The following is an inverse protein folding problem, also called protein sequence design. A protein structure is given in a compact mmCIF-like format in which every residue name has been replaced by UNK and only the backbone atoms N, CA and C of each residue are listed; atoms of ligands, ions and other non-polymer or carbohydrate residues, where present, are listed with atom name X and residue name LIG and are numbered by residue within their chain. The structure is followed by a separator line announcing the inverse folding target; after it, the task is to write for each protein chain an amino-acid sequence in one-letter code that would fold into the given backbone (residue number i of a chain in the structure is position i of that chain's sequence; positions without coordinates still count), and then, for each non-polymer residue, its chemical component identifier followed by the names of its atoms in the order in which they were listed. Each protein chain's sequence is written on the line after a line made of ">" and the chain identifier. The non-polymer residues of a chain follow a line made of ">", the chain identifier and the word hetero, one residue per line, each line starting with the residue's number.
data_IF_115896555796
#
_entry.id   IF_115896555796
#
_cell.length_a   1.000
_cell.length_b   1.000
_cell.length_c   1.000
_cell.angle_alpha   90.00
_cell.angle_beta   90.00
_cell.angle_gamma   90.00
#
_symmetry.space_group_name_H-M   'P 1'
#
loop_
_entity.id
_entity.type
_entity.pdbx_description
1 polymer ?
#
# COMPACT_ATOMS: atom_id res chain seq x y z
N UNK A 1 22.49 -39.17 4.97
CA UNK A 1 23.79 -38.99 4.71
C UNK A 1 23.86 -38.37 3.20
N UNK A 2 23.46 -37.00 2.82
CA UNK A 2 22.88 -37.26 1.28
C UNK A 2 24.83 -36.42 1.04
N UNK A 3 25.41 -37.06 0.17
CA UNK A 3 26.38 -36.11 -0.52
C UNK A 3 25.81 -35.50 -1.25
N UNK A 4 26.08 -34.26 -1.01
CA UNK A 4 26.10 -32.96 -1.62
C UNK A 4 27.75 -32.76 -1.97
N UNK A 5 28.30 -32.90 -3.42
CA UNK A 5 28.86 -33.18 -4.44
C UNK A 5 29.61 -31.38 -4.27
N UNK A 6 30.64 -31.30 -3.49
CA UNK A 6 31.18 -29.82 -3.53
C UNK A 6 32.09 -29.79 -4.71
N UNK A 7 31.50 -28.97 -5.54
CA UNK A 7 31.95 -28.60 -6.54
C UNK A 7 33.44 -26.96 -6.30
N UNK A 8 34.80 -27.10 -6.34
CA UNK A 8 35.13 -26.21 -5.93
C UNK A 8 35.18 -25.07 -6.69
N UNK A 9 34.62 -23.82 -6.17
CA UNK A 9 34.00 -22.73 -7.62
C UNK A 9 32.76 -22.44 -7.27
N UNK A 10 31.81 -22.51 -6.39
CA UNK A 10 30.81 -21.33 -5.79
C UNK A 10 30.85 -21.06 -4.59
N UNK A 11 31.31 -20.09 -5.04
CA UNK A 11 31.52 -18.91 -3.58
C UNK A 11 29.89 -18.70 -3.40
N UNK A 12 28.84 -19.29 -2.90
CA UNK A 12 27.60 -18.70 -2.33
C UNK A 12 28.23 -17.27 -1.25
N UNK A 13 27.81 -16.45 -2.19
CA UNK A 13 27.45 -14.94 -2.00
C UNK A 13 26.38 -15.34 -0.90
N UNK A 14 27.29 -15.00 0.09
CA UNK A 14 26.08 -14.92 1.57
C UNK A 14 25.60 -13.90 1.12
N UNK A 15 24.37 -13.72 0.53
CA UNK A 15 23.67 -12.65 0.14
C UNK A 15 23.61 -11.40 1.42
N UNK A 16 24.46 -10.40 1.29
CA UNK A 16 23.88 -9.49 2.65
C UNK A 16 22.57 -9.37 2.80
N UNK A 17 21.83 -9.25 4.29
CA UNK A 17 20.68 -8.59 4.75
C UNK A 17 21.33 -7.51 5.77
N UNK A 18 21.02 -6.39 5.18
CA UNK A 18 21.51 -5.35 6.38
C UNK A 18 20.98 -5.18 7.17
N UNK A 19 19.81 -4.71 7.17
CA UNK A 19 18.44 -4.82 8.41
C UNK A 19 18.32 -6.04 9.07
N UNK A 20 18.08 -7.43 8.54
CA UNK A 20 18.27 -8.88 9.17
C UNK A 20 16.32 -9.19 9.25
N UNK A 21 15.60 -8.89 8.61
CA UNK A 21 14.59 -8.82 8.15
C UNK A 21 14.40 -10.42 7.54
N UNK A 22 15.26 -10.79 6.53
CA UNK A 22 15.50 -12.41 6.19
C UNK A 22 15.36 -11.90 4.09
N UNK A 23 15.24 -10.88 4.06
CA UNK A 23 15.33 -10.95 2.44
C UNK A 23 16.56 -10.44 2.07
N UNK A 24 17.01 -10.47 1.29
CA UNK A 24 18.68 -10.52 0.89
C UNK A 24 18.69 -8.90 -0.20
N UNK A 25 19.65 -8.20 0.40
CA UNK A 25 20.03 -7.04 -0.13
C UNK A 25 19.87 -6.72 -1.57
N UNK A 26 20.07 -7.80 -2.34
CA UNK A 26 19.88 -7.67 -3.81
C UNK A 26 18.08 -8.17 -4.38
N UNK A 27 17.25 -8.33 -3.52
CA UNK A 27 16.04 -8.57 -3.92
C UNK A 27 15.09 -7.51 -2.87
N UNK A 28 15.59 -6.59 -1.72
CA UNK A 28 15.04 -5.79 -0.75
C UNK A 28 15.09 -4.27 -1.33
N UNK A 29 14.02 -3.77 -1.36
CA UNK A 29 13.61 -2.74 -1.86
C UNK A 29 14.47 -1.38 -0.98
N UNK A 30 14.29 -1.80 0.16
CA UNK A 30 14.78 -1.06 1.30
C UNK A 30 15.63 -1.60 2.75
N UNK A 31 17.15 -1.87 1.77
CA UNK A 31 18.20 -2.83 2.65
C UNK A 31 18.85 -2.32 3.91
N UNK A 32 18.51 -1.52 4.55
CA UNK A 32 18.77 -0.71 5.93
C UNK A 32 17.41 -0.35 6.72
N UNK A 33 16.31 -0.66 6.43
CA UNK A 33 15.16 -0.72 6.92
C UNK A 33 14.40 -1.72 7.05
N UNK A 34 14.42 -2.40 8.09
CA UNK A 34 13.60 -3.79 8.12
C UNK A 34 12.16 -3.97 8.17
N UNK A 35 11.90 -4.93 6.91
CA UNK A 35 9.99 -4.92 7.08
C UNK A 35 9.45 -5.02 8.06
N UNK A 36 8.00 -4.95 7.98
CA UNK A 36 7.20 -4.70 8.56
C UNK A 36 6.14 -5.75 8.67
N UNK A 37 6.52 -6.89 8.65
CA UNK A 37 5.35 -8.21 8.78
C UNK A 37 4.35 -7.56 9.24
N UNK A 38 3.24 -7.53 8.69
CA UNK A 38 1.62 -7.11 9.16
C UNK A 38 0.52 -7.33 7.84
N UNK A 39 1.39 -7.90 6.99
CA UNK A 39 0.16 -8.79 6.16
C UNK A 39 -0.13 -7.49 4.93
N UNK A 40 0.48 -6.55 4.71
CA UNK A 40 0.41 -5.50 3.38
C UNK A 40 2.03 -5.64 3.06
N UNK A 41 2.11 -5.77 1.78
CA UNK A 41 3.09 -5.33 1.15
C UNK A 41 4.70 -6.48 1.80
N UNK A 42 4.36 -7.60 2.85
CA UNK A 42 5.60 -8.25 3.32
C UNK A 42 6.31 -8.62 2.39
N UNK A 43 6.57 -8.83 0.94
CA UNK A 43 7.49 -9.21 0.13
C UNK A 43 8.53 -8.50 -0.37
N UNK A 44 8.44 -7.02 0.28
CA UNK A 44 9.22 -5.85 -0.62
C UNK A 44 10.39 -5.45 -0.28
N UNK A 45 10.66 -5.71 1.36
CA UNK A 45 11.12 -5.42 1.87
C UNK A 45 11.56 -4.08 2.81
N UNK A 46 9.99 -3.62 2.17
CA UNK A 46 10.21 -1.85 2.97
C UNK A 46 9.29 -1.92 4.05
N UNK A 47 9.44 -1.22 5.57
CA UNK A 47 8.43 -0.86 6.37
C UNK A 47 7.51 -0.29 5.95
N UNK A 48 6.11 -1.10 5.92
CA UNK A 48 4.96 -0.17 5.36
C UNK A 48 4.05 -0.39 6.40
N UNK A 49 2.88 -0.15 6.46
CA UNK A 49 1.69 -0.08 7.14
C UNK A 49 0.42 -0.34 6.44
N UNK A 50 -0.62 -1.30 7.14
CA UNK A 50 -1.74 -1.55 6.44
C UNK A 50 -2.83 -0.67 6.18
N UNK A 51 -3.28 0.01 5.05
CA UNK A 51 -3.97 0.99 4.55
C UNK A 51 -5.31 0.90 5.08
N UNK A 52 -6.05 2.13 5.78
CA UNK A 52 -7.23 1.73 6.41
C UNK A 52 -8.59 1.32 5.52
N UNK A 53 -9.08 0.72 5.66
CA UNK A 53 -10.57 -0.04 4.86
C UNK A 53 -10.95 1.41 4.03
N UNK A 54 -11.67 0.98 2.59
CA UNK A 54 -12.18 2.27 1.94
C UNK A 54 -12.90 0.91 0.98
N UNK A 55 -14.03 1.21 1.08
CA UNK A 55 -14.71 -0.53 1.25
C UNK A 55 -15.67 0.05 -0.70
N UNK A 56 -15.81 1.40 -1.17
CA UNK A 56 -15.84 1.79 -2.02
C UNK A 56 -14.95 1.99 -3.47
N UNK A 57 -13.63 2.47 -2.75
CA UNK A 57 -12.71 2.43 -3.64
C UNK A 57 -12.29 4.16 -3.72
N UNK A 58 -13.18 4.94 -3.31
CA UNK A 58 -13.40 6.24 -3.53
C UNK A 58 -12.03 7.55 -2.92
N UNK A 59 -11.28 6.70 -2.24
CA UNK A 59 -10.21 7.42 -1.64
C UNK A 59 -10.56 8.03 -0.62
N UNK A 60 -11.29 7.71 0.23
CA UNK A 60 -11.57 8.25 1.30
C UNK A 60 -12.06 6.91 2.41
N UNK A 61 -10.89 6.94 3.60
CA UNK A 61 -11.70 5.66 4.46
C UNK A 61 -12.80 5.64 5.28
N UNK A 62 -13.52 4.89 5.41
CA UNK A 62 -14.85 3.96 5.77
C UNK A 62 -15.20 4.50 7.03
N UNK A 63 -13.74 4.74 7.81
CA UNK A 63 -14.21 5.69 8.80
C UNK A 63 -14.59 7.39 9.49
N UNK A 64 -14.38 7.45 7.78
CA UNK A 64 -14.26 9.39 7.80
C UNK A 64 -15.17 9.64 6.69
N UNK A 65 -15.31 8.72 6.28
CA UNK A 65 -16.33 8.23 4.53
C UNK A 65 -17.67 8.70 5.09
N UNK A 66 -18.75 9.43 4.85
CA UNK A 66 -20.35 9.53 5.40
C UNK A 66 -20.87 8.12 4.55
N UNK A 67 -20.66 7.74 3.33
CA UNK A 67 -21.64 6.86 2.40
C UNK A 67 -20.53 5.76 2.19
N UNK A 68 -20.10 4.66 2.81
CA UNK A 68 -18.85 3.69 2.97
C UNK A 68 -18.65 2.67 2.15
N UNK A 69 -19.73 2.77 1.31
CA UNK A 69 -20.06 1.24 0.09
C UNK A 69 -20.83 2.26 -1.19
N UNK A 70 -20.47 3.84 -1.14
CA UNK A 70 -21.56 4.49 -3.00
C UNK A 70 -20.20 5.95 -2.69
N UNK A 71 -19.32 5.40 -3.84
CA UNK A 71 -18.55 6.07 -4.16
C UNK A 71 -18.61 7.44 -4.57
N UNK A 72 -17.92 8.38 -3.87
CA UNK A 72 -17.85 10.25 -4.26
C UNK A 72 -18.04 10.46 -5.59
N UNK A 73 -18.72 11.24 -5.63
CA UNK A 73 -18.95 12.01 -7.31
C UNK A 73 -18.09 13.18 -7.41
N UNK A 74 -16.83 13.09 -7.93
CA UNK A 74 -16.07 14.52 -7.78
C UNK A 74 -16.56 15.22 -9.07
N UNK A 75 -16.82 16.42 -8.97
CA UNK A 75 -18.00 17.40 -9.43
C UNK A 75 -17.71 18.56 -9.14
N UNK A 76 -17.00 18.79 -7.69
CA UNK A 76 -17.45 20.20 -7.34
C UNK A 76 -17.39 20.64 -6.74
N UNK A 77 -18.46 19.61 -6.08
CA UNK A 77 -19.61 20.22 -4.85
C UNK A 77 -19.72 19.01 -3.99
N UNK A 78 -19.59 18.93 -2.65
CA UNK A 78 -19.65 18.11 -1.57
C UNK A 78 -18.04 17.05 -1.85
N UNK A 79 -17.70 17.33 -2.57
CA UNK A 79 -16.49 16.10 -2.93
C UNK A 79 -15.28 15.68 -1.52
N UNK A 80 -15.61 16.02 -0.59
CA UNK A 80 -14.82 15.37 0.60
C UNK A 80 -15.52 14.80 1.79
N UNK A 81 -16.95 14.50 1.71
CA UNK A 81 -17.69 13.86 2.40
C UNK A 81 -18.37 12.36 2.22
N UNK A 82 -17.91 11.80 1.00
CA UNK A 82 -17.66 10.55 0.32
C UNK A 82 -18.96 9.95 0.07
N UNK A 83 -20.26 11.26 -0.95
CA UNK A 83 -21.37 10.48 -0.77
C UNK A 83 -21.30 11.52 -2.42
N UNK A 84 -21.59 10.40 -2.79
CA UNK A 84 -22.59 10.69 -4.53
C UNK A 84 -23.43 11.74 -4.45
N UNK A 85 -22.95 12.97 -4.41
CA UNK A 85 -24.07 14.24 -4.82
C UNK A 85 -23.85 14.80 -6.58
N UNK A 86 -25.09 15.89 -6.21
CA UNK A 86 -24.89 16.38 -7.46
C UNK A 86 -24.73 18.28 -7.14
N UNK A 87 -23.69 19.13 -8.11
CA UNK A 87 -23.68 20.10 -8.35
C UNK A 87 -25.47 20.81 -8.44
N UNK A 88 -25.61 21.73 -7.33
CA UNK A 88 -26.79 22.76 -7.26
C UNK A 88 -27.17 23.78 -8.71
N UNK A 89 -28.32 23.78 -9.16
CA UNK A 89 -28.56 24.77 -10.39
C UNK A 89 -27.77 25.98 -9.91
N UNK A 90 -26.88 26.90 -10.16
CA UNK A 90 -26.59 28.27 -10.22
C UNK A 90 -27.68 28.53 -10.32
N UNK A 91 -27.77 29.56 -9.33
CA UNK A 91 -29.42 30.59 -9.39
C UNK A 91 -28.58 31.78 -10.52
N UNK A 92 -29.24 31.79 -11.49
CA UNK A 92 -28.63 32.62 -12.76
C UNK A 92 -29.85 33.79 -12.59
N UNK A 93 -31.11 33.83 -11.92
CA UNK A 93 -32.33 34.55 -12.45
C UNK A 93 -32.02 36.07 -11.26
N UNK A 94 -31.40 36.80 -10.56
CA UNK A 94 -30.43 37.67 -10.43
C UNK A 94 -31.76 38.47 -9.77
N UNK A 95 -32.36 38.04 -9.00
CA UNK A 95 -33.65 39.11 -8.36
C UNK A 95 -32.45 40.45 -7.00
#
# INVERSE_FOLDING_TARGET
>A
MLLILLSPGTIFAQSSDTDGDGIPDSSDSCPADPETINGFEDSDGCPDVVPPTDTDGDGIPDSSDSCPADPETINGFEDSDGCPDVVPPTDTDGD
#
